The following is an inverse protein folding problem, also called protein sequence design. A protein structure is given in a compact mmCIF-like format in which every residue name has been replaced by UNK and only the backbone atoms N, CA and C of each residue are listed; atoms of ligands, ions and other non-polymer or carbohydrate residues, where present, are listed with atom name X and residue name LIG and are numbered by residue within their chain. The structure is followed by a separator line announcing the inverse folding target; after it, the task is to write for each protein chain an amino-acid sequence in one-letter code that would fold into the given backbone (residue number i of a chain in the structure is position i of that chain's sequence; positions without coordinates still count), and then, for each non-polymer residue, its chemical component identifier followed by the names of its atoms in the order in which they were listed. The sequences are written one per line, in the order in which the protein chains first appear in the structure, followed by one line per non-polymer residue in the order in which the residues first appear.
data_IF_252158112061
#
_entry.id   IF_252158112061
#
_cell.length_a   1.000
_cell.length_b   1.000
_cell.length_c   1.000
_cell.angle_alpha   90.00
_cell.angle_beta   90.00
_cell.angle_gamma   90.00
#
_symmetry.space_group_name_H-M   'P 1'
#
loop_
_entity.id
_entity.type
_entity.pdbx_description
1 polymer ?
#
# COMPACT_ATOMS: atom_id res chain seq x y z
N UNK A 1 -39.22 1.68 -23.85
CA UNK A 1 -39.96 2.48 -23.13
C UNK A 1 -40.07 2.45 -21.73
N UNK A 2 -39.16 2.41 -20.84
CA UNK A 2 -39.78 2.27 -19.67
C UNK A 2 -38.55 2.40 -18.53
N UNK A 3 -37.61 3.34 -19.01
CA UNK A 3 -36.58 3.38 -18.35
C UNK A 3 -36.52 4.70 -18.16
N UNK A 4 -37.11 5.96 -18.17
CA UNK A 4 -37.11 7.60 -18.04
C UNK A 4 -38.21 7.94 -16.66
N UNK A 5 -39.00 6.81 -16.50
CA UNK A 5 -39.60 7.12 -15.20
C UNK A 5 -39.14 7.45 -13.55
N UNK A 6 -38.12 6.12 -13.09
CA UNK A 6 -37.59 6.04 -12.25
C UNK A 6 -36.72 6.95 -11.72
N UNK A 7 -35.63 7.96 -13.11
CA UNK A 7 -34.84 9.10 -12.65
C UNK A 7 -35.43 10.08 -12.33
N UNK A 8 -36.51 10.47 -13.21
CA UNK A 8 -36.81 11.80 -12.82
C UNK A 8 -38.08 11.78 -11.24
N UNK A 9 -38.60 10.47 -11.30
CA UNK A 9 -38.69 10.25 -9.49
C UNK A 9 -37.89 10.60 -8.48
N UNK A 10 -36.82 9.82 -9.44
CA UNK A 10 -35.56 10.37 -7.92
C UNK A 10 -34.71 11.29 -7.99
N UNK A 11 -35.12 12.31 -9.43
CA UNK A 11 -34.25 13.85 -9.57
C UNK A 11 -35.54 15.19 -8.67
N UNK A 12 -36.32 14.27 -9.03
CA UNK A 12 -37.89 15.09 -7.59
C UNK A 12 -38.17 14.94 -6.45
N UNK A 13 -37.18 13.76 -6.04
CA UNK A 13 -37.11 13.72 -4.40
C UNK A 13 -35.93 14.11 -3.80
N UNK A 14 -34.86 14.02 -4.57
CA UNK A 14 -33.40 15.16 -4.35
C UNK A 14 -34.06 16.71 -4.66
N UNK A 15 -34.96 17.72 -5.00
CA UNK A 15 -35.21 18.69 -5.25
C UNK A 15 -36.23 19.06 -4.28
N UNK A 16 -36.89 18.08 -3.49
CA UNK A 16 -37.82 18.33 -2.62
C UNK A 16 -36.80 18.29 -1.41
N UNK A 17 -35.90 17.82 -1.39
CA UNK A 17 -34.91 17.46 0.23
C UNK A 17 -33.46 18.93 -0.27
N UNK A 18 -34.16 19.40 -1.13
CA UNK A 18 -33.03 20.72 -1.54
C UNK A 18 -33.91 21.83 -1.01
N UNK A 19 -35.01 22.14 -1.54
CA UNK A 19 -35.77 23.73 -1.41
C UNK A 19 -36.69 22.99 -0.61
N UNK A 20 -36.45 23.23 0.72
CA UNK A 20 -37.66 23.36 2.08
C UNK A 20 -37.13 24.68 2.81
N UNK A 21 -37.80 25.73 2.63
CA UNK A 21 -37.39 27.34 3.19
C UNK A 21 -37.19 26.80 4.80
N UNK A 22 -36.35 28.05 5.15
CA UNK A 22 -36.73 29.14 5.72
C UNK A 22 -35.70 29.86 6.01
N UNK A 23 -35.11 31.40 5.38
CA UNK A 23 -34.89 32.59 5.58
C UNK A 23 -33.52 32.79 5.93
N UNK A 24 -33.41 33.68 5.84
CA UNK A 24 -32.25 34.97 5.62
C UNK A 24 -32.09 35.38 6.73
N UNK A 25 -30.59 35.50 7.01
CA UNK A 25 -30.17 36.16 7.74
C UNK A 25 -28.59 36.76 7.17
N UNK A 26 -28.39 38.07 6.83
CA UNK A 26 -27.16 38.96 6.26
C UNK A 26 -26.19 38.80 7.28
N UNK A 27 -24.92 38.55 6.76
CA UNK A 27 -23.82 38.82 7.59
C UNK A 27 -22.32 38.74 6.60
N UNK A 28 -21.88 39.80 6.81
CA UNK A 28 -20.71 40.66 5.77
C UNK A 28 -19.37 40.49 6.08
N UNK A 29 -18.76 40.22 4.91
CA UNK A 29 -17.10 39.93 4.94
C UNK A 29 -16.46 40.98 5.32
N UNK A 30 -15.79 40.95 6.32
CA UNK A 30 -13.83 41.70 6.74
C UNK A 30 -13.21 41.29 7.04
N UNK A 31 -12.09 41.47 5.17
CA UNK A 31 -10.79 41.30 5.31
C UNK A 31 -10.11 42.24 6.46
N UNK A 32 -9.20 41.48 7.34
CA UNK A 32 -8.22 42.23 8.05
C UNK A 32 -6.58 41.50 8.38
N UNK A 33 -5.88 41.98 7.59
CA UNK A 33 -4.33 41.76 7.30
C UNK A 33 -3.50 42.87 7.97
N UNK A 34 -2.04 42.78 8.31
CA UNK A 34 -1.46 41.99 8.97
C UNK A 34 -0.37 42.78 10.11
N UNK A 35 0.28 42.53 11.34
CA UNK A 35 1.59 42.68 12.00
C UNK A 35 2.41 41.94 12.61
N UNK A 36 3.52 41.72 11.95
CA UNK A 36 4.79 41.69 12.94
C UNK A 36 4.94 40.92 14.29
N UNK A 37 5.52 39.80 13.93
CA UNK A 37 6.95 39.11 14.52
C UNK A 37 7.53 39.63 15.72
N UNK A 38 8.49 38.39 16.48
CA UNK A 38 8.67 37.58 17.14
C UNK A 38 9.21 37.48 18.70
N UNK A 39 9.87 37.23 19.48
CA UNK A 39 9.87 35.47 19.49
C UNK A 39 9.75 35.51 21.43
N UNK A 40 9.40 34.27 22.06
CA UNK A 40 10.99 33.12 22.76
C UNK A 40 10.04 32.21 23.18
N UNK A 41 11.60 31.12 23.53
CA UNK A 41 10.88 29.92 24.54
C UNK A 41 10.54 29.70 25.60
N UNK A 42 9.62 29.25 26.61
CA UNK A 42 10.44 29.26 28.19
C UNK A 42 9.56 27.48 28.14
N UNK A 43 10.53 26.64 28.56
CA UNK A 43 9.67 25.34 28.85
C UNK A 43 9.44 25.29 30.57
N UNK A 44 8.58 24.54 30.71
CA UNK A 44 7.35 24.21 31.54
C UNK A 44 8.45 23.91 32.61
N UNK A 45 7.98 24.57 33.67
CA UNK A 45 7.77 24.34 35.22
C UNK A 45 6.76 24.99 36.07
N UNK A 46 6.16 23.33 36.80
CA UNK A 46 4.82 23.41 37.11
C UNK A 46 5.00 24.35 39.07
N UNK A 47 4.56 25.08 39.39
CA UNK A 47 4.15 25.00 40.96
C UNK A 47 2.52 25.54 40.81
N UNK A 48 1.77 24.87 41.92
CA UNK A 48 0.08 24.82 42.01
C UNK A 48 0.40 25.31 43.60
N UNK A 49 -0.89 26.62 44.12
CA UNK A 49 -1.71 26.79 44.73
C UNK A 49 -2.35 27.76 44.27
N UNK A 50 -3.89 28.30 44.99
CA UNK A 50 -4.69 27.55 45.48
C UNK A 50 -6.01 27.78 44.87
N UNK A 51 -7.04 27.00 44.70
CA UNK A 51 -8.43 27.36 45.06
C UNK A 51 -9.17 26.13 45.96
N UNK A 52 -9.83 26.48 46.93
CA UNK A 52 -10.75 25.65 48.33
C UNK A 52 -12.16 25.64 47.35
N UNK A 53 -12.75 24.26 47.66
CA UNK A 53 -14.09 23.64 48.00
C UNK A 53 -15.35 23.81 46.86
N UNK A 54 -16.11 23.10 46.33
CA UNK A 54 -17.06 22.29 46.59
C UNK A 54 -17.49 21.48 45.42
N UNK A 55 -17.50 20.67 46.05
CA UNK A 55 -18.70 19.31 45.52
C UNK A 55 -17.76 18.60 44.05
N UNK A 56 -18.32 17.14 44.06
CA UNK A 56 -17.94 16.31 43.20
C UNK A 56 -18.23 16.51 41.61
N UNK A 57 -17.83 17.60 40.95
CA UNK A 57 -18.11 17.24 39.74
C UNK A 57 -16.82 16.40 38.63
N UNK A 58 -17.96 15.41 37.90
CA UNK A 58 -17.54 14.64 37.27
C UNK A 58 -16.54 15.49 36.15
N UNK A 59 -15.52 14.48 35.53
CA UNK A 59 -14.84 15.27 34.09
C UNK A 59 -15.41 15.48 33.08
N UNK A 60 -15.85 16.97 32.54
CA UNK A 60 -16.45 17.13 31.60
C UNK A 60 -15.46 16.56 30.32
N UNK A 61 -16.52 15.82 29.15
CA UNK A 61 -16.18 15.64 27.86
C UNK A 61 -15.37 16.55 27.26
N UNK A 62 -14.26 16.31 26.88
CA UNK A 62 -13.05 17.19 26.50
C UNK A 62 -12.33 16.39 25.68
N UNK A 63 -12.09 16.15 24.34
CA UNK A 63 -10.83 15.64 23.47
C UNK A 63 -10.58 14.47 23.26
N UNK A 64 -11.71 13.86 22.66
CA UNK A 64 -10.85 13.00 21.25
C UNK A 64 -11.83 13.52 20.02
N UNK A 65 -9.89 13.17 19.27
CA UNK A 65 -10.31 12.74 17.61
C UNK A 65 -11.78 13.06 16.90
N UNK A 66 -12.40 11.75 17.68
CA UNK A 66 -13.39 11.06 17.08
C UNK A 66 -14.70 12.63 17.28
N UNK A 67 -14.77 12.55 18.23
CA UNK A 67 -15.85 13.84 18.71
C UNK A 67 -15.95 15.15 17.47
N UNK A 68 -15.02 15.43 16.91
CA UNK A 68 -15.03 16.68 16.13
C UNK A 68 -15.17 16.38 14.74
N UNK A 69 -14.85 15.11 14.05
CA UNK A 69 -15.34 14.35 12.68
C UNK A 69 -16.50 13.96 12.55
N UNK A 70 -17.58 14.20 13.53
CA UNK A 70 -18.96 13.04 13.24
C UNK A 70 -20.03 14.29 13.59
N UNK A 71 -19.74 15.67 13.98
CA UNK A 71 -20.35 17.02 14.49
C UNK A 71 -21.52 16.66 15.47
N UNK A 72 -20.65 16.43 16.68
CA UNK A 72 -21.36 17.01 17.68
C UNK A 72 -21.20 18.35 18.51
N UNK A 73 -22.50 18.87 18.14
CA UNK A 73 -22.74 19.86 18.44
C UNK A 73 -23.90 19.53 19.89
N UNK A 74 -22.88 19.52 21.18
CA UNK A 74 -23.46 20.00 22.01
C UNK A 74 -23.94 21.43 22.25
N UNK A 75 -24.76 21.30 22.12
CA UNK A 75 -25.73 22.60 21.75
C UNK A 75 -26.25 22.47 23.62
N UNK A 76 -25.75 23.55 24.50
CA UNK A 76 -26.04 23.13 26.29
C UNK A 76 -27.95 23.13 26.50
N UNK A 77 -28.45 23.24 25.26
CA UNK A 77 -30.41 23.15 25.55
C UNK A 77 -31.10 21.87 25.22
N UNK A 78 -30.58 20.62 25.11
CA UNK A 78 -31.26 19.83 26.07
C UNK A 78 -30.88 18.91 26.33
N UNK A 79 -30.52 18.92 27.53
CA UNK A 79 -30.61 18.01 28.96
C UNK A 79 -32.26 18.05 29.40
N UNK A 80 -32.93 16.95 28.73
CA UNK A 80 -33.83 16.06 30.05
C UNK A 80 -33.66 14.91 30.26
N UNK A 81 -33.66 14.68 31.52
CA UNK A 81 -33.32 13.47 32.63
C UNK A 81 -31.82 12.81 32.58
N UNK A 82 -31.09 13.36 32.45
CA UNK A 82 -29.60 13.26 32.89
C UNK A 82 -28.96 11.80 32.46
N UNK A 83 -29.43 11.04 31.33
CA UNK A 83 -28.96 9.76 30.60
C UNK A 83 -28.42 10.00 29.23
N UNK A 84 -27.22 10.63 29.29
CA UNK A 84 -26.35 10.82 28.45
C UNK A 84 -26.74 9.44 27.42
N UNK A 85 -27.30 9.01 26.20
CA UNK A 85 -27.11 8.33 24.72
C UNK A 85 -25.46 7.81 24.99
N UNK A 86 -24.69 8.43 25.73
CA UNK A 86 -22.97 7.98 25.08
C UNK A 86 -23.18 6.65 25.61
N UNK A 87 -23.69 6.01 26.77
CA UNK A 87 -23.43 4.40 27.00
C UNK A 87 -23.63 3.79 25.96
N UNK A 88 -25.32 4.06 25.88
CA UNK A 88 -25.49 2.66 24.20
C UNK A 88 -24.86 2.71 23.38
N UNK A 89 -24.76 3.97 23.13
CA UNK A 89 -24.27 4.58 21.80
C UNK A 89 -22.16 3.35 21.57
N UNK A 90 -21.44 4.17 23.14
CA UNK A 90 -20.00 3.25 23.27
C UNK A 90 -20.31 1.56 23.34
N UNK A 91 -21.52 0.91 23.63
CA UNK A 91 -22.03 -0.57 23.74
C UNK A 91 -21.84 -0.60 22.88
N UNK A 92 -22.83 -0.22 21.33
CA UNK A 92 -23.10 -0.46 19.81
C UNK A 92 -22.04 -0.52 19.19
N UNK A 93 -20.69 0.75 19.39
CA UNK A 93 -19.60 0.88 18.53
C UNK A 93 -19.01 -0.37 19.37
N UNK A 94 -18.65 -0.91 20.56
CA UNK A 94 -18.22 -2.12 20.95
C UNK A 94 -18.51 -2.97 20.62
N UNK A 95 -19.56 -3.18 20.39
CA UNK A 95 -20.15 -4.38 19.90
C UNK A 95 -19.73 -4.82 18.34
N UNK A 96 -19.91 -3.29 17.47
CA UNK A 96 -19.88 -3.09 16.10
C UNK A 96 -18.64 -3.64 16.05
N UNK A 97 -17.64 -3.03 16.59
CA UNK A 97 -16.65 -3.27 16.45
C UNK A 97 -15.53 -4.73 16.52
N UNK A 98 -16.13 -5.18 17.71
CA UNK A 98 -15.92 -6.66 17.50
C UNK A 98 -16.47 -8.08 16.66
N UNK A 99 -17.18 -6.62 16.07
CA UNK A 99 -18.22 -7.83 14.91
C UNK A 99 -17.13 -7.98 13.76
N UNK A 100 -17.05 -6.47 13.00
CA UNK A 100 -15.73 -5.99 12.42
C UNK A 100 -14.27 -6.88 12.96
N UNK A 101 -14.00 -7.08 13.93
CA UNK A 101 -12.80 -7.67 14.06
C UNK A 101 -12.72 -9.01 14.19
N UNK A 102 -14.47 -9.74 14.45
CA UNK A 102 -14.66 -11.52 13.62
C UNK A 102 -14.80 -11.50 12.56
N UNK A 103 -15.44 -10.65 11.95
CA UNK A 103 -15.22 -10.63 10.55
C UNK A 103 -13.95 -10.95 9.55
N UNK A 104 -13.25 -9.78 9.94
CA UNK A 104 -11.38 -9.81 9.14
C UNK A 104 -11.07 -11.03 9.65
N UNK A 105 -11.08 -12.06 10.51
CA UNK A 105 -10.81 -13.21 10.87
C UNK A 105 -11.20 -14.10 10.71
N UNK A 106 -12.45 -14.37 10.20
CA UNK A 106 -12.97 -15.31 9.52
C UNK A 106 -14.60 -15.32 9.34
N UNK A 107 -14.17 -15.27 7.46
CA UNK A 107 -15.73 -14.60 7.07
C UNK A 107 -17.22 -15.75 7.31
N UNK A 108 -16.72 -16.98 7.56
CA UNK A 108 -18.07 -17.77 8.06
C UNK A 108 -18.85 -17.79 9.08
N UNK A 109 -18.15 -17.32 10.40
CA UNK A 109 -18.63 -16.45 11.39
C UNK A 109 -19.81 -15.43 11.51
N UNK A 110 -20.00 -14.61 10.01
CA UNK A 110 -21.07 -14.13 9.95
C UNK A 110 -22.01 -14.76 8.86
N UNK A 111 -21.32 -15.47 7.93
CA UNK A 111 -22.50 -16.20 7.49
C UNK A 111 -23.69 -17.23 8.63
N UNK A 112 -22.68 -17.42 9.40
CA UNK A 112 -23.56 -18.27 10.81
C UNK A 112 -24.41 -17.34 11.88
N UNK A 113 -23.96 -16.22 11.94
CA UNK A 113 -24.49 -15.26 12.64
C UNK A 113 -25.93 -14.72 12.67
N UNK A 114 -26.68 -14.48 11.69
CA UNK A 114 -28.10 -14.72 11.32
C UNK A 114 -28.80 -15.66 11.57
N UNK A 115 -28.49 -17.19 11.32
CA UNK A 115 -28.94 -18.26 11.94
C UNK A 115 -28.74 -18.71 13.17
N UNK A 116 -27.84 -18.03 14.22
CA UNK A 116 -27.81 -18.30 15.42
C UNK A 116 -28.73 -16.57 15.77
N UNK A 117 -28.78 -15.78 15.55
CA UNK A 117 -29.82 -14.73 16.10
C UNK A 117 -30.98 -15.40 15.13
N UNK A 118 -31.83 -16.00 14.50
CA UNK A 118 -32.50 -16.30 14.20
C UNK A 118 -33.02 -17.62 14.82
N UNK A 119 -31.99 -18.74 15.22
CA UNK A 119 -32.86 -19.42 16.07
C UNK A 119 -32.72 -18.93 17.85
N UNK A 120 -32.06 -17.77 18.09
CA UNK A 120 -32.50 -17.10 19.61
C UNK A 120 -33.61 -16.82 19.49
N UNK A 121 -33.95 -15.61 18.78
CA UNK A 121 -34.84 -14.42 18.19
C UNK A 121 -36.49 -16.03 18.00
N UNK A 122 -36.17 -16.65 17.36
CA UNK A 122 -37.30 -18.14 17.08
C UNK A 122 -37.75 -18.75 18.53
N UNK A 123 -36.48 -18.95 19.39
CA UNK A 123 -36.89 -19.74 20.40
C UNK A 123 -37.66 -18.71 21.63
N UNK A 124 -37.25 -17.08 21.81
CA UNK A 124 -37.91 -15.90 22.37
C UNK A 124 -39.26 -15.82 22.31
N UNK A 125 -39.67 -15.90 20.48
CA UNK A 125 -40.53 -16.03 19.79
C UNK A 125 -41.68 -17.32 20.20
N UNK A 126 -41.01 -18.08 20.46
CA UNK A 126 -41.89 -19.57 20.40
C UNK A 126 -42.25 -20.35 21.75
N UNK A 127 -41.02 -19.24 22.94
CA UNK A 127 -42.03 -19.00 24.13
C UNK A 127 -42.70 -18.04 24.20
N UNK A 128 -42.78 -17.36 23.63
CA UNK A 128 -44.29 -15.99 23.59
C UNK A 128 -45.21 -16.17 23.15
N UNK A 129 -45.60 -17.03 22.89
CA UNK A 129 -47.21 -17.32 22.19
C UNK A 129 -48.21 -18.05 22.89
N UNK A 130 -48.86 -17.94 23.82
CA UNK A 130 -50.25 -17.41 24.14
C UNK A 130 -50.82 -16.23 23.58
N UNK A 131 -51.17 -16.17 22.17
CA UNK A 131 -52.13 -15.55 21.27
C UNK A 131 -51.28 -14.11 20.58
N UNK A 132 -50.74 -14.35 19.40
CA UNK A 132 -51.09 -13.19 18.37
C UNK A 132 -50.27 -13.49 17.18
N UNK A 133 -51.42 -14.33 16.22
CA UNK A 133 -51.02 -14.63 14.96
C UNK A 133 -50.72 -13.07 13.95
N UNK A 134 -51.06 -11.81 14.17
CA UNK A 134 -51.06 -10.84 13.31
C UNK A 134 -50.44 -10.23 13.05
N UNK A 135 -49.28 -10.02 14.56
CA UNK A 135 -47.81 -9.16 14.20
C UNK A 135 -46.80 -9.81 13.52
N UNK A 136 -46.55 -10.76 12.96
CA UNK A 136 -45.56 -11.62 12.36
C UNK A 136 -45.14 -11.02 11.07
N UNK A 137 -45.78 -10.82 10.16
CA UNK A 137 -46.16 -10.26 8.34
C UNK A 137 -45.75 -8.96 8.02
N UNK A 138 -45.26 -8.06 9.47
CA UNK A 138 -44.84 -6.61 8.80
C UNK A 138 -43.73 -6.28 9.91
N UNK A 139 -43.12 -7.38 10.65
CA UNK A 139 -41.90 -7.68 11.52
C UNK A 139 -40.97 -8.16 10.43
N UNK A 140 -41.34 -9.27 9.63
CA UNK A 140 -40.33 -10.19 8.49
C UNK A 140 -40.13 -8.86 7.46
N UNK A 141 -40.59 -8.52 6.94
CA UNK A 141 -41.35 -7.54 5.89
C UNK A 141 -40.12 -6.37 5.94
N UNK A 142 -39.91 -5.73 7.30
CA UNK A 142 -39.38 -4.37 7.59
C UNK A 142 -37.51 -5.12 7.72
N UNK A 143 -36.92 -6.20 8.41
CA UNK A 143 -35.76 -7.24 8.39
C UNK A 143 -35.17 -7.48 6.74
N UNK A 144 -36.51 -7.39 5.80
CA UNK A 144 -36.12 -8.10 4.33
C UNK A 144 -35.56 -7.05 3.85
N UNK A 145 -36.18 -5.47 3.69
CA UNK A 145 -35.81 -4.41 3.48
C UNK A 145 -34.37 -3.82 4.38
N UNK A 146 -34.17 -4.05 5.77
CA UNK A 146 -32.86 -3.79 6.30
C UNK A 146 -31.67 -5.09 5.37
N UNK A 147 -31.85 -5.75 4.97
CA UNK A 147 -31.31 -6.70 4.54
C UNK A 147 -30.85 -6.90 3.28
N UNK A 148 -31.71 -5.74 2.32
CA UNK A 148 -31.72 -5.58 1.26
C UNK A 148 -30.58 -4.00 0.98
N UNK A 149 -30.78 -3.10 2.38
CA UNK A 149 -30.39 -2.24 2.03
C UNK A 149 -28.83 -1.98 2.35
N UNK A 150 -28.99 -3.06 3.46
CA UNK A 150 -27.38 -3.89 4.34
C UNK A 150 -26.59 -4.59 2.36
N UNK A 151 -27.30 -5.01 2.11
CA UNK A 151 -26.10 -6.07 0.54
C UNK A 151 -25.84 -4.73 -0.18
N UNK A 152 -27.20 -4.06 -0.48
CA UNK A 152 -26.83 -2.84 -1.24
C UNK A 152 -25.80 -1.80 -1.42
N UNK A 153 -25.86 -1.32 -0.07
CA UNK A 153 -24.62 -0.66 0.64
C UNK A 153 -23.24 -1.36 1.17
N UNK A 154 -22.77 -2.90 1.09
CA UNK A 154 -21.62 -3.79 1.22
C UNK A 154 -21.50 -3.59 -0.55
N UNK A 155 -22.64 -3.87 -1.74
CA UNK A 155 -21.85 -3.26 -2.73
C UNK A 155 -21.34 -2.18 -3.44
N UNK A 156 -21.95 -1.52 -2.81
CA UNK A 156 -21.16 0.19 -3.06
C UNK A 156 -20.22 0.11 -2.62
N UNK A 157 -19.91 0.06 -1.22
CA UNK A 157 -18.53 0.05 -0.41
C UNK A 157 -17.44 -0.84 -1.26
N UNK A 158 -18.11 -1.73 -1.87
CA UNK A 158 -16.95 -2.48 -2.77
C UNK A 158 -16.63 -2.04 -4.35
N UNK A 159 -17.29 -0.71 -4.71
CA UNK A 159 -17.39 -0.55 -5.35
C UNK A 159 -16.49 0.94 -5.37
N UNK A 160 -16.68 1.38 -4.37
CA UNK A 160 -15.52 2.76 -3.98
C UNK A 160 -13.95 2.47 -3.79
N UNK A 161 -13.44 2.92 -5.01
CA UNK A 161 -12.07 2.95 -4.93
C UNK A 161 -10.96 3.51 -3.69
N UNK A 162 -10.34 2.49 -3.39
CA UNK A 162 -9.87 2.99 -1.51
C UNK A 162 -9.40 4.23 -1.75
N UNK A 163 -8.71 4.72 -3.14
CA UNK A 163 -7.97 6.43 -3.41
C UNK A 163 -8.90 7.27 -3.50
N UNK A 164 -10.40 7.75 -3.18
CA UNK A 164 -10.93 8.69 -3.62
C UNK A 164 -11.21 9.23 -1.67
N UNK A 165 -10.90 8.90 -1.14
CA UNK A 165 -11.01 9.60 0.29
C UNK A 165 -9.79 10.22 0.61
N UNK A 166 -8.74 10.60 0.06
CA UNK A 166 -7.62 10.95 0.65
C UNK A 166 -7.34 12.54 0.60
N UNK A 167 -7.63 13.02 1.57
CA UNK A 167 -7.81 14.56 2.24
C UNK A 167 -6.07 15.01 2.34
N UNK A 168 -6.48 16.22 1.04
CA UNK A 168 -4.74 16.78 0.91
C UNK A 168 -4.26 17.22 2.25
N UNK A 169 -4.61 17.67 2.95
CA UNK A 169 -4.23 18.26 4.27
C UNK A 169 -3.73 17.38 5.38
N UNK A 170 -4.20 15.97 5.23
CA UNK A 170 -3.82 14.94 6.04
C UNK A 170 -2.25 14.44 5.54
N UNK A 171 -2.19 14.38 4.34
CA UNK A 171 -0.89 14.37 3.79
C UNK A 171 0.25 14.88 4.24
N UNK A 172 0.49 16.34 4.16
CA UNK A 172 1.38 16.73 4.61
C UNK A 172 1.76 16.65 5.84
N UNK A 173 0.53 16.57 7.23
CA UNK A 173 0.73 16.81 8.48
C UNK A 173 1.55 15.05 8.91
N UNK A 174 0.66 14.03 7.77
CA UNK A 174 1.32 12.55 8.19
C UNK A 174 2.97 12.37 7.41
N UNK A 175 3.33 13.58 6.54
CA UNK A 175 4.51 13.48 6.14
C UNK A 175 5.57 14.50 6.66
N UNK A 176 5.10 15.25 7.40
CA UNK A 176 5.67 16.15 8.08
C UNK A 176 5.41 15.14 9.75
N UNK A 177 5.10 14.25 10.17
CA UNK A 177 5.09 13.48 11.05
C UNK A 177 6.30 12.23 10.72
N UNK A 178 6.09 11.28 9.43
CA UNK A 178 6.70 10.54 8.68
C UNK A 178 8.02 11.40 8.54
N UNK A 179 8.27 12.42 8.63
CA UNK A 179 9.71 13.15 8.25
C UNK A 179 10.48 13.46 9.57
N UNK A 180 9.43 13.89 10.87
CA UNK A 180 9.86 14.06 11.95
C UNK A 180 10.08 12.88 12.97
N UNK A 181 9.86 11.72 12.69
CA UNK A 181 10.52 10.16 12.44
C UNK A 181 11.37 10.16 11.27
N UNK A 182 12.62 10.80 11.92
CA UNK A 182 14.01 10.04 11.64
C UNK A 182 13.86 9.09 11.73
N UNK A 183 13.40 8.00 11.76
CA UNK A 183 14.15 6.42 11.47
C UNK A 183 15.70 6.51 11.45
N UNK A 184 16.19 6.61 12.80
CA UNK A 184 17.51 6.20 12.94
C UNK A 184 17.95 5.22 12.02
N UNK A 185 17.93 5.62 11.02
CA UNK A 185 18.89 4.17 9.64
C UNK A 185 19.55 3.20 10.51
N UNK A 186 19.07 2.15 10.33
CA UNK A 186 20.05 0.94 11.46
C UNK A 186 21.58 0.83 10.92
N UNK A 187 21.49 1.22 9.51
CA UNK A 187 23.21 0.92 9.07
C UNK A 187 24.09 2.43 9.56
N UNK A 188 22.82 3.73 10.46
CA UNK A 188 23.52 4.73 11.09
C UNK A 188 24.68 5.37 9.98
N UNK A 189 23.94 5.92 8.59
CA UNK A 189 24.08 5.90 7.50
C UNK A 189 24.08 7.34 7.04
N UNK A 190 24.15 8.48 6.96
CA UNK A 190 23.70 10.13 6.06
C UNK A 190 22.95 9.52 4.84
N UNK A 191 22.16 10.32 4.96
CA UNK A 191 20.52 9.53 4.07
C UNK A 191 21.86 10.14 2.06
N UNK A 192 22.99 10.66 2.41
CA UNK A 192 23.39 11.11 0.95
C UNK A 192 24.60 10.17 0.60
N UNK A 193 24.57 9.39 1.55
CA UNK A 193 25.61 8.06 1.46
C UNK A 193 24.87 7.00 1.16
N UNK A 194 23.38 6.97 1.28
CA UNK A 194 22.77 5.32 1.35
C UNK A 194 23.00 5.72 -0.73
N UNK A 195 23.18 4.37 -1.19
CA UNK A 195 22.92 4.28 -2.62
C UNK A 195 21.51 4.48 -3.01
N UNK A 196 21.13 4.80 -3.63
CA UNK A 196 19.33 5.24 -3.98
C UNK A 196 19.12 4.51 -4.91
N UNK A 197 19.53 3.64 -5.66
CA UNK A 197 19.49 2.44 -6.45
C UNK A 197 20.26 1.47 -5.92
N UNK A 198 20.01 -0.08 -5.84
CA UNK A 198 20.23 -1.13 -5.30
C UNK A 198 20.09 -2.12 -6.65
N UNK A 199 20.20 -2.63 -7.36
CA UNK A 199 20.21 -4.14 -7.85
C UNK A 199 20.64 -5.50 -7.22
N UNK A 200 19.51 -5.93 -7.37
CA UNK A 200 20.07 -7.57 -7.09
C UNK A 200 19.86 -9.21 -7.85
N UNK A 201 20.70 -9.93 -7.81
CA UNK A 201 21.03 -10.84 -8.41
C UNK A 201 20.38 -11.97 -7.11
N UNK A 202 19.27 -12.25 -6.74
CA UNK A 202 18.75 -13.70 -6.21
C UNK A 202 19.09 -14.78 -6.29
N UNK A 203 20.59 -15.11 -5.98
CA UNK A 203 20.99 -16.78 -6.57
C UNK A 203 21.03 -17.24 -4.92
N UNK A 204 21.39 -18.62 -5.62
CA UNK A 204 20.60 -20.22 -4.19
C UNK A 204 19.43 -20.08 -4.06
N UNK A 205 18.33 -20.18 -4.26
CA UNK A 205 17.09 -20.25 -4.01
C UNK A 205 16.84 -21.92 -4.00
N UNK A 206 17.71 -22.83 -5.27
CA UNK A 206 17.13 -23.94 -5.38
C UNK A 206 18.33 -25.08 -4.62
N UNK A 207 19.45 -24.49 -4.74
CA UNK A 207 20.35 -24.77 -3.42
C UNK A 207 19.90 -24.87 -1.80
N UNK A 208 19.58 -23.43 -1.15
CA UNK A 208 19.22 -23.84 -0.08
C UNK A 208 17.43 -24.45 -0.04
N UNK A 209 16.81 -24.87 -0.96
CA UNK A 209 15.47 -25.29 -1.00
C UNK A 209 15.89 -27.09 -0.89
N UNK A 210 16.95 -27.86 -1.72
CA UNK A 210 17.23 -28.79 -2.03
C UNK A 210 18.21 -29.38 -0.24
N UNK A 211 19.08 -28.16 0.16
CA UNK A 211 19.82 -29.16 1.24
C UNK A 211 18.98 -28.80 2.82
N UNK A 212 18.02 -27.53 2.97
CA UNK A 212 16.75 -27.49 3.66
C UNK A 212 15.91 -28.09 4.24
N UNK A 213 15.17 -28.47 2.87
CA UNK A 213 13.77 -28.98 2.66
C UNK A 213 13.85 -30.75 1.68
N UNK A 214 15.47 -30.68 1.30
CA UNK A 214 14.88 -31.79 0.07
C UNK A 214 14.10 -31.06 -1.18
N UNK A 215 14.29 -29.75 -1.35
CA UNK A 215 13.04 -29.60 -2.33
C UNK A 215 13.44 -28.28 -2.67
N UNK A 216 14.16 -28.06 -4.40
CA UNK A 216 14.40 -26.46 -4.71
C UNK A 216 12.98 -25.64 -4.93
N UNK A 217 11.63 -25.95 -5.30
CA UNK A 217 10.68 -24.81 -5.13
C UNK A 217 10.34 -24.65 -3.80
N UNK A 218 10.31 -25.36 -2.79
CA UNK A 218 10.67 -24.61 -1.57
C UNK A 218 11.50 -23.63 -1.18
N UNK A 219 12.55 -23.68 -2.05
CA UNK A 219 13.40 -22.71 -1.69
C UNK A 219 13.35 -21.50 -2.11
N UNK A 220 12.20 -21.28 -3.36
CA UNK A 220 11.86 -20.66 -4.56
C UNK A 220 10.74 -19.80 -3.48
N UNK A 221 10.25 -20.38 -3.15
CA UNK A 221 8.62 -19.76 -2.16
C UNK A 221 9.43 -19.30 -1.18
N UNK A 222 10.47 -19.68 0.05
CA UNK A 222 11.51 -18.78 0.99
C UNK A 222 12.18 -17.87 0.26
N UNK A 223 12.47 -18.21 -0.93
CA UNK A 223 12.91 -16.54 -1.37
C UNK A 223 12.14 -15.39 -1.70
N UNK A 224 11.32 -15.76 -2.33
CA UNK A 224 9.88 -14.35 -2.43
C UNK A 224 9.57 -14.14 -1.59
N UNK A 225 9.38 -14.66 -0.13
CA UNK A 225 9.27 -13.58 0.87
C UNK A 225 10.48 -13.10 1.65
N UNK A 226 12.03 -13.75 1.15
CA UNK A 226 13.04 -12.83 1.50
C UNK A 226 13.32 -11.60 0.65
N UNK A 227 12.51 -11.07 -0.60
CA UNK A 227 12.38 -10.58 -1.36
C UNK A 227 10.85 -9.52 -0.90
N UNK A 228 10.05 -9.46 -0.51
CA UNK A 228 9.14 -8.70 0.15
C UNK A 228 10.09 -8.21 1.74
N UNK A 229 10.72 -8.92 2.80
CA UNK A 229 11.46 -8.44 3.86
C UNK A 229 12.57 -7.38 2.92
N UNK A 230 13.49 -7.75 1.93
CA UNK A 230 14.15 -7.31 1.78
C UNK A 230 14.31 -5.78 0.81
N UNK A 231 12.46 -5.62 0.19
CA UNK A 231 12.50 -4.43 0.04
C UNK A 231 11.78 -3.45 1.11
N UNK A 232 10.98 -3.86 2.34
CA UNK A 232 11.08 -3.09 3.26
C UNK A 232 12.25 -2.82 3.79
N UNK A 233 13.69 -3.43 3.88
CA UNK A 233 14.47 -3.01 4.65
C UNK A 233 14.93 -1.72 3.66
N UNK A 234 15.23 -2.01 2.24
CA UNK A 234 15.71 -0.96 1.56
C UNK A 234 14.78 0.08 1.80
N UNK A 235 13.41 -0.12 1.85
CA UNK A 235 12.30 1.64 1.99
C UNK A 235 12.88 1.84 3.56
N UNK A 236 13.40 1.13 4.96
CA UNK A 236 13.54 1.54 6.22
C UNK A 236 14.77 2.18 5.95
N UNK A 237 15.49 2.39 5.10
CA UNK A 237 17.17 2.49 4.99
C UNK A 237 17.20 4.19 3.72
N UNK A 238 15.98 4.41 3.22
CA UNK A 238 16.05 5.51 2.48
C UNK A 238 16.16 5.15 0.74
N UNK A 239 16.24 3.93 0.53
CA UNK A 239 17.17 3.84 -1.08
C UNK A 239 15.54 4.26 -1.96
N UNK A 240 15.11 4.63 -2.84
CA UNK A 240 14.62 4.94 -3.65
C UNK A 240 14.57 3.77 -4.88
N UNK A 241 14.76 2.86 -5.26
CA UNK A 241 14.92 1.91 -6.21
C UNK A 241 15.72 0.98 -6.00
N UNK A 242 14.94 -0.24 -6.03
CA UNK A 242 15.52 -2.01 -6.21
C UNK A 242 14.84 -2.40 -7.39
N UNK A 243 15.97 -2.66 -7.73
CA UNK A 243 16.04 -3.45 -8.97
C UNK A 243 16.09 -5.27 -8.72
N UNK A 244 15.62 -6.48 -9.13
CA UNK A 244 15.44 -7.60 -8.52
C UNK A 244 15.57 -8.61 -9.75
N UNK A 245 16.38 -9.35 -10.42
CA UNK A 245 16.58 -10.37 -11.06
C UNK A 245 15.48 -11.83 -10.61
N UNK A 246 14.76 -11.96 -11.04
CA UNK A 246 13.71 -13.18 -10.58
C UNK A 246 13.58 -13.95 -11.66
N UNK A 247 13.82 -13.57 -13.05
CA UNK A 247 13.68 -15.19 -13.52
C UNK A 247 14.55 -14.21 -15.36
N UNK A 248 15.70 -15.11 -15.76
CA UNK A 248 16.29 -15.05 -17.00
C UNK A 248 15.71 -15.54 -18.26
N UNK A 249 16.35 -14.92 -19.65
CA UNK A 249 15.70 -15.64 -20.33
C UNK A 249 16.33 -17.16 -20.98
N UNK A 250 17.47 -16.83 -20.17
CA UNK A 250 17.81 -18.15 -19.72
C UNK A 250 17.50 -19.15 -19.18
N UNK A 251 16.52 -19.37 -18.00
CA UNK A 251 15.79 -19.99 -17.33
C UNK A 251 14.86 -20.93 -18.07
N UNK A 252 14.18 -19.96 -18.88
CA UNK A 252 13.62 -20.98 -20.04
C UNK A 252 14.00 -22.66 -20.54
N UNK A 253 15.42 -22.74 -20.39
CA UNK A 253 16.15 -23.58 -21.18
C UNK A 253 16.10 -24.83 -19.90
N UNK A 254 15.62 -24.57 -18.59
CA UNK A 254 15.30 -25.47 -17.44
C UNK A 254 13.89 -26.57 -17.86
N UNK A 255 14.04 -27.37 -16.95
CA UNK A 255 12.76 -27.96 -16.87
C UNK A 255 11.57 -27.81 -16.92
N UNK A 256 10.68 -28.16 -18.16
CA UNK A 256 9.14 -27.24 -18.03
C UNK A 256 8.55 -27.71 -16.67
N UNK A 257 8.77 -28.74 -16.12
CA UNK A 257 7.67 -28.88 -14.66
C UNK A 257 8.66 -27.41 -14.03
N UNK A 258 9.95 -27.51 -13.39
CA UNK A 258 10.76 -25.99 -13.07
C UNK A 258 9.87 -24.92 -12.78
N UNK A 259 9.91 -24.89 -14.84
CA UNK A 259 9.67 -23.45 -15.30
C UNK A 259 7.96 -23.21 -14.88
N UNK A 260 7.33 -23.76 -15.00
CA UNK A 260 5.75 -24.18 -14.57
C UNK A 260 5.38 -23.46 -13.11
N UNK A 261 6.50 -24.27 -12.37
CA UNK A 261 5.92 -24.24 -10.86
C UNK A 261 6.36 -22.32 -10.63
N UNK A 262 7.88 -21.99 -11.22
CA UNK A 262 8.25 -20.66 -10.95
C UNK A 262 7.13 -19.67 -11.71
N UNK A 263 6.58 -19.51 -12.65
CA UNK A 263 5.39 -19.22 -12.84
C UNK A 263 4.38 -18.99 -11.73
N UNK A 264 3.88 -20.30 -11.61
CA UNK A 264 2.88 -20.43 -10.17
C UNK A 264 3.39 -19.86 -9.01
N UNK A 265 4.33 -19.79 -8.70
CA UNK A 265 5.04 -19.00 -7.90
C UNK A 265 5.15 -17.54 -7.90
N UNK A 266 5.44 -17.12 -8.73
CA UNK A 266 5.74 -15.55 -9.32
C UNK A 266 4.02 -14.78 -9.32
N UNK A 267 2.84 -15.86 -10.08
CA UNK A 267 1.52 -15.14 -9.70
C UNK A 267 1.22 -15.13 -8.29
N UNK A 268 1.43 -16.17 -7.51
CA UNK A 268 0.81 -16.24 -5.87
C UNK A 268 1.56 -14.97 -5.38
N UNK A 269 2.98 -15.14 -5.47
CA UNK A 269 3.66 -13.91 -4.70
C UNK A 269 3.52 -11.90 -5.46
N UNK A 270 3.12 -12.04 -6.76
CA UNK A 270 2.27 -10.81 -7.26
C UNK A 270 0.78 -10.21 -6.12
N UNK A 271 0.30 -11.28 -5.47
CA UNK A 271 -0.85 -10.42 -4.50
C UNK A 271 -0.27 -10.21 -3.49
N UNK A 272 0.58 -11.31 -3.07
CA UNK A 272 1.13 -10.78 -1.80
C UNK A 272 1.94 -9.45 -1.94
N UNK A 273 2.83 -8.84 -2.90
CA UNK A 273 3.77 -8.18 -2.91
C UNK A 273 2.96 -6.84 -3.44
N UNK A 274 2.01 -6.72 -4.02
CA UNK A 274 0.47 -5.89 -4.96
C UNK A 274 0.11 -5.48 -3.53
N UNK A 275 -0.05 -5.78 -2.60
CA UNK A 275 -0.88 -5.33 -1.35
C UNK A 275 -0.09 -4.53 -0.50
N UNK A 276 1.29 -5.34 0.00
CA UNK A 276 2.27 -4.67 0.38
C UNK A 276 2.92 -3.12 -0.17
N UNK A 277 2.49 -3.23 -1.65
CA UNK A 277 2.68 -2.00 -2.43
C UNK A 277 2.34 -1.20 -2.15
N UNK A 278 1.02 -0.90 -2.10
CA UNK A 278 -0.03 0.29 -1.86
C UNK A 278 0.25 -0.06 -0.68
N UNK A 279 0.46 -0.31 0.36
CA UNK A 279 0.61 0.34 1.77
C UNK A 279 2.07 0.92 1.98
N UNK A 280 3.05 0.50 1.29
CA UNK A 280 3.90 1.43 1.34
C UNK A 280 4.15 2.51 0.30
N UNK A 281 3.25 2.58 -0.44
CA UNK A 281 3.55 3.34 -1.60
C UNK A 281 4.53 3.15 -2.59
N UNK A 282 4.81 1.59 -3.22
CA UNK A 282 5.70 1.13 -3.72
C UNK A 282 4.96 1.08 -5.00
N UNK A 283 5.71 1.43 -6.11
CA UNK A 283 5.46 1.13 -7.42
C UNK A 283 6.09 0.39 -7.77
N UNK A 284 5.48 -1.03 -8.54
CA UNK A 284 6.25 -1.97 -9.17
C UNK A 284 5.73 -1.55 -10.39
N UNK A 285 7.40 -2.19 -11.16
CA UNK A 285 7.52 -2.23 -12.44
C UNK A 285 8.12 -3.54 -13.17
N UNK A 286 7.77 -4.41 -13.94
CA UNK A 286 8.12 -5.43 -14.20
C UNK A 286 8.66 -5.45 -16.12
N UNK A 287 10.15 -6.04 -15.63
CA UNK A 287 10.87 -4.97 -16.81
C UNK A 287 11.19 -6.75 -17.59
N UNK A 288 10.66 -6.89 -18.65
CA UNK A 288 11.17 -7.89 -19.55
C UNK A 288 11.56 -7.58 -20.94
N UNK A 289 12.57 -8.60 -21.60
CA UNK A 289 12.62 -8.38 -22.64
C UNK A 289 12.47 -9.62 -23.79
N UNK A 290 11.47 -10.82 -23.12
CA UNK A 290 11.11 -11.62 -23.93
C UNK A 290 9.78 -12.07 -23.19
N UNK A 291 8.82 -11.09 -23.06
CA UNK A 291 6.82 -11.51 -22.82
C UNK A 291 6.52 -12.14 -23.74
N UNK A 292 6.32 -13.05 -24.91
CA UNK A 292 5.86 -13.67 -25.30
C UNK A 292 5.64 -14.96 -24.51
N UNK A 293 6.62 -15.61 -24.25
CA UNK A 293 7.31 -16.56 -23.76
C UNK A 293 6.73 -16.44 -22.26
N UNK A 294 5.80 -15.71 -21.84
CA UNK A 294 5.58 -15.48 -20.26
C UNK A 294 3.52 -15.91 -20.50
N UNK A 295 3.22 -16.83 -19.89
CA UNK A 295 1.88 -17.41 -19.60
C UNK A 295 0.80 -16.40 -19.89
N UNK A 296 -0.43 -16.55 -20.32
CA UNK A 296 -1.25 -15.00 -20.64
C UNK A 296 -2.05 -14.95 -19.00
N UNK A 297 -2.00 -15.86 -17.91
CA UNK A 297 -2.33 -15.37 -16.51
C UNK A 297 -1.44 -15.10 -15.94
N UNK A 298 -0.15 -14.79 -16.10
CA UNK A 298 0.59 -14.36 -15.25
C UNK A 298 0.95 -12.82 -16.05
N UNK A 299 0.91 -12.75 -17.78
CA UNK A 299 0.70 -11.27 -18.22
C UNK A 299 -0.14 -10.92 -17.35
N UNK A 300 -1.56 -11.04 -17.62
CA UNK A 300 -2.59 -10.42 -16.93
C UNK A 300 -2.20 -10.23 -15.34
N UNK A 301 -1.55 -11.11 -14.64
CA UNK A 301 -1.27 -10.65 -13.08
C UNK A 301 -0.46 -9.11 -13.09
N UNK A 302 0.40 -9.60 -14.32
CA UNK A 302 1.72 -7.93 -14.21
C UNK A 302 1.21 -6.91 -14.32
N UNK A 303 0.44 -7.06 -15.32
CA UNK A 303 -0.25 -5.83 -15.83
C UNK A 303 -1.53 -5.09 -14.71
N UNK A 304 -2.01 -5.84 -13.89
CA UNK A 304 -3.06 -5.72 -12.80
C UNK A 304 -2.22 -5.02 -11.68
N UNK A 305 -0.84 -5.54 -10.93
CA UNK A 305 -0.16 -4.86 -10.92
C UNK A 305 0.59 -3.64 -10.90
N UNK A 306 1.16 -3.65 -11.95
CA UNK A 306 1.76 -2.16 -12.40
C UNK A 306 0.30 -1.45 -12.26
N UNK A 307 -1.03 -1.68 -13.26
CA UNK A 307 -1.99 -0.15 -12.90
C UNK A 307 -2.01 0.09 -11.72
N UNK A 308 -2.32 -0.91 -10.60
CA UNK A 308 -2.57 -0.87 -8.95
C UNK A 308 -1.48 -0.07 -8.32
N UNK A 309 -0.31 -0.29 -8.91
CA UNK A 309 0.87 0.63 -8.37
C UNK A 309 1.21 1.74 -8.87
N UNK A 310 0.38 1.87 -9.92
CA UNK A 310 1.42 3.30 -10.66
C UNK A 310 1.43 4.68 -9.93
N UNK A 311 0.56 4.49 -9.35
CA UNK A 311 0.18 5.83 -8.49
C UNK A 311 1.00 5.87 -7.44
N UNK A 312 1.64 5.61 -7.01
CA UNK A 312 2.68 5.34 -5.70
C UNK A 312 3.98 5.42 -6.01
N UNK A 313 4.59 6.63 -5.16
CA UNK A 313 5.95 7.45 -5.57
C UNK A 313 7.00 7.43 -4.84
N UNK A 314 6.69 6.52 -3.40
CA UNK A 314 7.77 6.61 -2.30
C UNK A 314 8.90 5.69 -2.81
N UNK A 315 8.94 4.68 -3.26
CA UNK A 315 9.94 3.57 -3.90
C UNK A 315 9.74 2.92 -4.81
N UNK A 316 10.37 2.74 -5.86
CA UNK A 316 10.04 1.68 -7.18
C UNK A 316 11.10 0.83 -6.87
N UNK A 317 10.05 -0.77 -7.05
CA UNK A 317 10.63 -1.87 -7.51
C UNK A 317 10.83 -2.57 -8.94
N UNK A 318 11.94 -2.76 -9.63
CA UNK A 318 11.69 -3.24 -10.65
C UNK A 318 12.09 -4.73 -10.33
N UNK A 319 11.58 -5.44 -11.76
CA UNK A 319 11.13 -7.18 -11.31
C UNK A 319 11.71 -7.57 -12.40
N UNK A 320 12.62 -7.87 -12.84
CA UNK A 320 13.46 -8.35 -14.12
C UNK A 320 13.05 -9.51 -14.30
N UNK A 321 11.73 -10.01 -15.19
CA UNK A 321 11.32 -10.95 -15.46
C UNK A 321 11.04 -11.33 -17.08
N UNK A 322 11.62 -12.74 -17.65
CA UNK A 322 12.18 -13.43 -19.01
C UNK A 322 12.78 -12.03 -19.25
N UNK A 323 13.94 -11.37 -19.14
CA UNK A 323 15.04 -10.64 -18.90
C UNK A 323 16.33 -10.96 -18.85
N UNK A 324 16.78 -10.67 -20.05
CA UNK A 324 18.92 -10.65 -20.92
C UNK A 324 18.93 -9.19 -20.93
N UNK A 325 20.21 -8.63 -20.60
CA UNK A 325 20.17 -7.33 -20.97
C UNK A 325 20.83 -6.98 -21.98
N UNK A 326 21.45 -8.46 -23.03
CA UNK A 326 21.83 -8.68 -24.62
C UNK A 326 20.90 -7.97 -25.32
N UNK A 327 19.44 -9.08 -24.85
CA UNK A 327 17.93 -8.97 -25.39
C UNK A 327 17.68 -7.56 -25.32
N UNK A 328 17.98 -6.67 -23.92
CA UNK A 328 16.99 -4.91 -24.21
C UNK A 328 18.02 -4.21 -25.08
N UNK A 329 19.33 -4.69 -24.85
CA UNK A 329 20.52 -3.57 -26.11
C UNK A 329 20.17 -3.92 -27.20
N UNK A 330 19.83 -5.12 -27.49
CA UNK A 330 19.38 -4.91 -28.98
C UNK A 330 17.83 -4.40 -29.50
N UNK A 331 16.58 -4.91 -28.72
CA UNK A 331 15.69 -4.16 -28.64
C UNK A 331 15.65 -2.63 -28.55
N UNK A 332 16.26 -2.01 -27.92
CA UNK A 332 16.85 -0.81 -27.82
C UNK A 332 17.35 -0.60 -29.11
N UNK A 333 18.05 -0.79 -29.87
CA UNK A 333 18.87 -0.83 -30.44
C UNK A 333 18.23 -0.43 -32.10
N UNK A 334 17.04 -1.56 -32.10
CA UNK A 334 15.96 -1.78 -32.83
C UNK A 334 15.35 -0.38 -32.97
N UNK A 335 14.59 -0.59 -31.39
CA UNK A 335 13.33 0.94 -31.24
C UNK A 335 14.48 2.41 -31.95
N UNK A 336 15.56 2.57 -31.93
CA UNK A 336 16.08 3.31 -32.13
C UNK A 336 16.45 3.61 -33.89
N UNK A 337 16.73 2.66 -34.68
CA UNK A 337 16.34 2.08 -36.15
C UNK A 337 15.18 2.16 -36.84
N UNK A 338 14.02 2.18 -35.80
CA UNK A 338 12.61 2.07 -36.43
C UNK A 338 12.54 4.21 -36.07
N UNK A 339 12.92 4.55 -35.12
CA UNK A 339 13.06 5.96 -35.07
C UNK A 339 13.69 6.67 -36.50
N UNK A 340 14.63 6.50 -36.53
CA UNK A 340 15.60 6.80 -38.10
C UNK A 340 15.02 6.35 -38.83
N UNK A 341 14.09 5.56 -39.29
CA UNK A 341 13.37 5.22 -40.18
C UNK A 341 12.17 6.17 -40.51
N UNK A 342 11.40 6.22 -39.27
CA UNK A 342 10.18 7.24 -39.54
C UNK A 342 11.06 8.70 -39.54
N UNK A 343 12.26 9.28 -39.49
CA UNK A 343 12.34 10.47 -39.60
C UNK A 343 12.47 11.22 -38.16
N UNK A 344 12.53 10.67 -36.97
CA UNK A 344 11.93 11.52 -35.66
C UNK A 344 13.46 11.61 -35.00
N UNK A 345 14.54 11.06 -35.43
CA UNK A 345 15.98 11.36 -34.84
C UNK A 345 16.65 10.84 -36.23
N UNK A 346 17.84 12.01 -35.96
CA UNK A 346 18.90 11.87 -37.20
C UNK A 346 19.71 10.89 -36.77
N UNK A 347 20.51 10.18 -37.69
CA UNK A 347 21.73 9.09 -37.37
C UNK A 347 22.95 9.73 -36.98
N UNK A 348 23.21 10.87 -36.50
CA UNK A 348 24.49 11.44 -36.32
C UNK A 348 23.99 12.14 -34.42
N UNK A 349 22.44 12.12 -34.17
CA UNK A 349 21.89 12.28 -32.55
C UNK A 349 22.11 10.79 -31.37
N UNK A 350 22.52 9.85 -32.38
CA UNK A 350 22.68 8.68 -31.84
C UNK A 350 23.54 8.82 -30.41
N UNK A 351 23.48 8.73 -29.83
CA UNK A 351 24.08 9.13 -28.17
C UNK A 351 24.33 7.91 -27.10
N UNK A 352 24.93 7.88 -26.38
CA UNK A 352 24.42 7.09 -24.93
C UNK A 352 22.99 7.82 -24.70
N UNK A 353 22.66 9.00 -24.36
CA UNK A 353 21.55 9.49 -24.32
C UNK A 353 20.56 8.60 -24.59
N UNK A 354 20.28 8.84 -26.23
CA UNK A 354 19.61 8.15 -26.93
C UNK A 354 19.22 6.92 -27.05
N UNK A 355 20.35 5.64 -26.35
CA UNK A 355 20.28 4.28 -26.12
C UNK A 355 19.82 4.01 -24.65
N UNK A 356 20.41 5.17 -23.91
CA UNK A 356 19.35 4.68 -22.39
C UNK A 356 17.52 5.25 -22.46
N UNK A 357 17.43 5.92 -22.96
CA UNK A 357 15.67 6.98 -23.07
C UNK A 357 15.20 5.30 -23.97
N UNK A 358 15.78 5.00 -24.40
CA UNK A 358 15.31 3.64 -24.97
C UNK A 358 15.22 1.97 -23.84
N UNK A 359 16.54 2.19 -23.60
CA UNK A 359 16.38 1.04 -21.69
C UNK A 359 15.05 0.57 -21.31
N UNK A 360 15.00 -0.19 -21.04
CA UNK A 360 13.69 -0.95 -19.76
C UNK A 360 13.32 -0.04 -18.48
N UNK A 361 14.65 0.51 -18.25
CA UNK A 361 15.45 1.24 -16.80
C UNK A 361 15.38 2.94 -17.17
N UNK A 362 14.80 3.23 -18.37
CA UNK A 362 14.51 5.29 -18.68
C UNK A 362 14.30 5.76 -17.53
N UNK A 363 13.29 5.45 -17.01
CA UNK A 363 12.83 6.29 -15.75
C UNK A 363 13.47 6.30 -14.02
N UNK A 364 14.03 5.56 -14.39
CA UNK A 364 15.25 5.51 -13.11
C UNK A 364 17.21 5.54 -13.28
N UNK A 365 17.46 6.23 -12.14
CA UNK A 365 19.13 6.23 -12.69
C UNK A 365 19.68 4.88 -12.29
N UNK A 366 21.29 4.93 -12.68
CA UNK A 366 21.61 3.50 -12.84
C UNK A 366 22.02 2.84 -11.46
N UNK A 367 21.69 1.86 -11.07
CA UNK A 367 22.41 1.02 -9.75
C UNK A 367 23.49 1.41 -9.34
N UNK A 368 23.64 1.85 -8.40
CA UNK A 368 24.79 2.31 -7.72
C UNK A 368 25.71 0.82 -7.13
N UNK A 369 24.65 0.22 -6.45
CA UNK A 369 25.42 -1.32 -5.77
C UNK A 369 24.56 -2.26 -6.70
N UNK A 370 25.56 -3.15 -6.85
CA UNK A 370 24.79 -4.37 -7.49
C UNK A 370 24.73 -5.53 -6.57
N UNK A 371 24.15 -6.17 -5.59
CA UNK A 371 24.13 -7.37 -5.11
C UNK A 371 24.39 -9.01 -5.58
N UNK A 372 24.66 -9.21 -5.22
CA UNK A 372 24.68 -11.12 -6.10
C UNK A 372 24.82 -12.01 -4.34
N UNK A 373 24.03 -12.83 -4.37
CA UNK A 373 23.88 -14.07 -3.40
C UNK A 373 24.64 -15.46 -3.82
N UNK A 374 25.27 -16.99 -3.07
CA UNK A 374 25.44 -17.53 -3.23
C UNK A 374 26.88 -17.76 -3.55
N UNK A 375 27.81 -16.67 -3.18
CA UNK A 375 29.48 -16.71 -3.43
C UNK A 375 29.95 -16.65 -5.01
N UNK A 376 28.73 -16.39 -6.04
CA UNK A 376 28.92 -16.67 -7.79
C UNK A 376 29.03 -15.03 -7.67
N UNK A 377 30.43 -14.96 -8.84
CA UNK A 377 31.15 -13.67 -9.06
C UNK A 377 31.09 -13.42 -10.38
N UNK A 378 29.64 -13.46 -10.51
CA UNK A 378 29.32 -12.98 -12.44
C UNK A 378 28.03 -11.74 -12.40
N UNK A 379 27.78 -11.49 -13.88
CA UNK A 379 26.65 -10.55 -13.79
C UNK A 379 25.44 -10.88 -14.33
N UNK A 380 25.73 -12.29 -15.55
CA UNK A 380 24.82 -13.53 -15.66
C UNK A 380 23.90 -12.87 -16.36
N UNK A 381 24.34 -11.68 -17.44
CA UNK A 381 22.82 -10.96 -18.59
C UNK A 381 22.29 -10.13 -18.08
N UNK A 382 22.85 -9.61 -16.17
CA UNK A 382 21.92 -8.74 -15.52
C UNK A 382 22.23 -7.40 -15.66
N UNK A 383 21.66 -6.50 -16.28
CA UNK A 383 21.66 -4.90 -16.71
C UNK A 383 23.29 -4.82 -16.62
N UNK A 384 23.51 -4.81 -18.04
CA UNK A 384 24.83 -4.85 -18.61
C UNK A 384 25.06 -3.42 -18.64
N UNK A 385 24.56 -2.80 -19.60
CA UNK A 385 24.33 -0.88 -19.63
C UNK A 385 24.97 -0.54 -18.13
N UNK A 386 23.66 -0.37 -17.68
CA UNK A 386 23.59 0.50 -16.35
C UNK A 386 24.14 0.14 -15.65
N UNK A 387 25.24 -1.17 -15.18
CA UNK A 387 26.40 -1.96 -14.68
C UNK A 387 27.67 -1.00 -14.65
N UNK A 388 27.66 -0.70 -15.70
CA UNK A 388 28.90 0.16 -16.35
C UNK A 388 29.81 0.89 -15.11
N UNK A 389 28.85 1.70 -13.80
CA UNK A 389 29.71 2.33 -12.97
C UNK A 389 29.44 1.51 -11.57
N UNK A 390 28.89 0.68 -11.97
CA UNK A 390 28.32 0.25 -10.19
C UNK A 390 29.49 -0.25 -9.07
N UNK A 391 29.35 -0.47 -8.03
CA UNK A 391 30.24 -1.30 -7.48
C UNK A 391 28.69 -2.55 -7.20
N UNK A 392 30.05 -3.45 -6.60
CA UNK A 392 29.68 -4.85 -7.08
C UNK A 392 29.95 -5.95 -5.45
N UNK A 393 28.94 -6.32 -4.55
CA UNK A 393 28.91 -6.93 -3.64
C UNK A 393 28.50 -8.28 -3.60
N UNK A 394 29.27 -9.39 -3.36
CA UNK A 394 29.21 -10.68 -3.80
C UNK A 394 29.29 -11.24 -1.94
N UNK A 395 27.82 -11.79 -1.78
CA UNK A 395 27.78 -12.29 -0.76
C UNK A 395 27.61 -14.12 -0.82
N UNK A 396 28.46 -14.52 0.05
CA UNK A 396 28.43 -15.93 -0.30
C UNK A 396 26.47 -16.16 0.59
N UNK A 397 26.47 -15.99 1.56
CA UNK A 397 25.21 -16.50 1.57
C UNK A 397 23.98 -16.66 0.54
N UNK A 398 23.43 -17.66 0.59
CA UNK A 398 22.48 -18.35 -0.75
C UNK A 398 20.89 -16.91 -0.41
N UNK A 399 20.14 -16.62 -1.00
CA UNK A 399 19.30 -15.58 -1.18
C UNK A 399 17.92 -15.82 -0.22
N UNK A 400 17.46 -17.17 0.19
CA UNK A 400 16.68 -17.26 1.42
C UNK A 400 17.42 -17.09 2.95
N UNK A 401 18.63 -16.68 2.86
CA UNK A 401 19.21 -16.91 4.45
C UNK A 401 19.96 -15.25 4.44
N UNK A 402 19.32 -14.24 3.55
CA UNK A 402 19.68 -12.84 3.95
C UNK A 402 18.89 -12.69 5.26
N UNK A 403 19.29 -11.80 6.02
CA UNK A 403 18.92 -11.02 7.10
C UNK A 403 19.32 -9.60 6.63
N UNK A 404 18.20 -8.58 7.82
CA UNK A 404 18.23 -7.50 7.23
C UNK A 404 20.12 -6.71 7.50
N UNK A 405 21.07 -7.50 8.86
CA UNK A 405 22.02 -7.17 8.78
C UNK A 405 22.92 -6.69 7.56
N UNK A 406 22.82 -7.87 6.63
CA UNK A 406 23.74 -8.11 5.28
C UNK A 406 23.71 -6.88 4.76
N UNK A 407 22.27 -6.24 4.38
CA UNK A 407 21.84 -4.91 3.85
C UNK A 407 23.00 -3.83 4.15
N UNK A 408 22.61 -3.77 5.59
CA UNK A 408 23.30 -2.91 6.27
C UNK A 408 24.30 -2.54 6.33
N UNK A 409 25.33 -4.07 6.28
CA UNK A 409 26.60 -3.91 5.86
C UNK A 409 27.27 -3.62 4.84
N UNK A 410 26.55 -4.19 3.31
CA UNK A 410 26.62 -3.33 2.16
C UNK A 410 26.63 -1.93 1.90
N UNK A 411 25.12 -1.06 2.76
CA UNK A 411 25.22 0.16 3.12
C UNK A 411 25.94 0.68 3.20
N UNK A 412 26.68 0.33 4.62
CA UNK A 412 27.71 0.48 5.04
C UNK A 412 29.15 0.59 4.36
N UNK A 413 29.63 -0.54 3.66
CA UNK A 413 30.77 -0.98 2.75
C UNK A 413 30.87 0.87 1.69
N UNK A 414 29.53 0.57 1.14
CA UNK A 414 29.55 1.60 0.27
C UNK A 414 29.24 3.03 0.15
N UNK A 415 29.21 3.11 1.49
CA UNK A 415 29.25 4.82 2.02
C UNK A 415 30.79 4.94 2.88
N UNK A 416 31.22 4.19 2.98
CA UNK A 416 32.74 3.97 3.35
C UNK A 416 33.54 4.07 2.68
N UNK A 417 33.36 3.67 1.40
CA UNK A 417 34.06 3.78 -0.15
C UNK A 417 34.40 4.96 -0.53
N UNK A 418 32.66 5.84 -0.59
CA UNK A 418 32.52 7.06 -1.61
C UNK A 418 33.15 8.17 -0.38
N UNK A 419 33.62 7.87 0.77
CA UNK A 419 34.19 8.36 1.27
C UNK A 419 35.75 8.58 1.07
N UNK A 420 36.04 7.52 1.14
CA UNK A 420 37.54 7.22 0.86
C UNK A 420 37.83 7.90 -0.90
N UNK A 421 37.02 7.79 -1.57
CA UNK A 421 37.06 8.80 -3.03
C UNK A 421 37.10 10.37 -2.94
N UNK A 422 36.27 10.72 -2.15
CA UNK A 422 35.88 12.10 -1.86
C UNK A 422 37.15 12.70 -1.24
N UNK A 423 37.96 12.08 -0.26
CA UNK A 423 38.48 12.90 0.80
C UNK A 423 39.91 12.83 0.57
N UNK A 424 40.25 12.41 -1.30
CA UNK A 424 42.04 12.61 -1.75
C UNK A 424 41.94 13.83 -2.63
#
# INVERSE_FOLDING_TARGET
MANASWKRRAEGMLSQFIEGSANEADVEIYYGAPTSSPPKLMKPYFRLENYSTSGPTEPTCADSVYDRLLGCTCREDYAVDGTCGSLFMQWVKLALGRAVKAYLSNPILLALLPLVLGAVIGYYIGNRNNGMKRKHSIFFGRLSEIFQWACLHLMLIRQCKPWELVDEDRDERTRAELSAMETTRESGVELECVPRHIAVIMDGNRRYGKEKYGSATRGHWDGSKTLIEFGKWCIDEGIQTLTVYAFSTENWNRDAEEVSALMSIFCKYCDELRVESIKRGMRIRVLTTDGERIPEDVRRGIEEMEEETKHCTNFTMNICLSYGSRNEIVNACKSIAMDVQAGKIDVNEIGEAALQNKMLTSHCCDPEVIIRTSGEERLSNFLLWQAAYSEFFFLKKQWPELEKGDLLDVIRAFANGRKRRFGK
#
